data_IF_712932949715
#
_entry.id   IF_712932949715
#
_cell.length_a   1.000
_cell.length_b   1.000
_cell.length_c   1.000
_cell.angle_alpha   90.00
_cell.angle_beta   90.00
_cell.angle_gamma   90.00
#
_symmetry.space_group_name_H-M   'P 1'
#
loop_
_entity.id
_entity.type
_entity.pdbx_description
1 polymer ?
#
# COMPACT_ATOMS: atom_id res chain seq x y z
N UNK A 1 -5.39 7.34 10.58
CA UNK A 1 -5.55 6.43 8.95
C UNK A 1 -4.86 7.47 7.94
N UNK A 2 -3.16 6.99 7.63
CA UNK A 2 -3.02 8.27 6.59
C UNK A 2 -3.09 8.15 5.08
N UNK A 3 -4.15 7.20 5.00
CA UNK A 3 -4.54 6.74 3.34
C UNK A 3 -5.94 7.07 3.65
N UNK A 4 -6.71 7.33 4.31
CA UNK A 4 -8.19 7.43 3.95
C UNK A 4 -9.30 8.34 3.40
N UNK A 5 -8.26 9.60 3.02
CA UNK A 5 -8.54 10.65 1.89
C UNK A 5 -7.91 10.27 0.56
N UNK A 6 -8.63 10.86 -0.40
CA UNK A 6 -8.13 11.12 -1.61
C UNK A 6 -8.25 12.34 -1.71
N UNK A 7 -7.14 12.82 -1.26
CA UNK A 7 -6.39 14.43 -1.39
C UNK A 7 -5.85 14.75 -3.03
N UNK A 8 -6.30 15.72 -3.15
CA UNK A 8 -5.94 16.00 -4.33
C UNK A 8 -4.42 16.87 -4.27
N UNK A 9 -3.58 16.66 -3.50
CA UNK A 9 -2.72 17.29 -3.17
C UNK A 9 -1.69 15.90 -3.55
N UNK A 10 -0.62 16.53 -4.46
CA UNK A 10 0.55 15.27 -4.41
C UNK A 10 1.39 14.84 -3.88
N UNK A 11 1.68 16.17 -2.78
CA UNK A 11 2.51 15.82 -1.49
C UNK A 11 2.15 15.02 -0.82
N UNK A 12 0.85 14.43 -0.79
CA UNK A 12 -0.23 14.25 0.42
C UNK A 12 -0.04 12.26 -0.33
N UNK A 13 -0.25 11.56 0.85
CA UNK A 13 -0.40 10.01 1.06
C UNK A 13 -1.20 10.12 0.05
N UNK A 14 -1.33 8.56 -1.37
CA UNK A 14 -1.70 8.63 -2.27
C UNK A 14 -3.28 7.81 -1.59
N UNK A 15 -4.01 7.90 -2.81
CA UNK A 15 -5.53 7.27 -1.87
C UNK A 15 -5.39 5.80 -2.73
N UNK A 16 -5.15 4.88 -1.76
CA UNK A 16 -5.57 3.38 -1.57
C UNK A 16 -6.65 2.48 -2.70
N UNK A 17 -7.75 3.52 -2.08
CA UNK A 17 -9.12 3.18 -2.91
C UNK A 17 -9.11 3.44 -4.20
N UNK A 18 -8.40 4.13 -4.98
CA UNK A 18 -8.63 4.04 -6.02
C UNK A 18 -7.24 3.76 -7.45
N UNK A 19 -6.39 3.02 -6.15
CA UNK A 19 -5.31 1.75 -6.99
C UNK A 19 -5.76 0.50 -7.16
N UNK A 20 -5.36 -0.17 -7.95
CA UNK A 20 -5.51 -1.68 -7.96
C UNK A 20 -4.88 -2.40 -6.65
N UNK A 21 -5.14 -3.83 -6.13
CA UNK A 21 -4.28 -4.56 -5.69
C UNK A 21 -2.52 -4.39 -6.42
N UNK A 22 -2.77 -4.81 -7.63
CA UNK A 22 -1.47 -5.43 -8.22
C UNK A 22 -0.26 -4.03 -7.82
N UNK A 23 -1.39 -2.52 -8.52
CA UNK A 23 -0.48 -1.62 -7.84
C UNK A 23 -0.28 -1.15 -6.47
N UNK A 24 -0.75 -1.58 -5.64
CA UNK A 24 -0.57 -1.71 -3.90
C UNK A 24 0.57 -2.39 -3.50
N UNK A 25 0.64 -3.93 -4.03
CA UNK A 25 1.45 -4.47 -4.06
C UNK A 25 3.15 -4.59 -4.55
N UNK A 26 3.05 -4.26 -5.70
CA UNK A 26 4.36 -3.54 -6.20
C UNK A 26 4.79 -2.15 -5.66
N UNK A 27 3.62 -1.27 -5.22
CA UNK A 27 4.19 -0.17 -4.10
C UNK A 27 5.34 -0.56 -3.05
N UNK A 28 4.24 -1.72 -2.41
CA UNK A 28 4.69 -1.86 -0.90
C UNK A 28 6.11 -2.60 -1.31
N UNK A 29 6.17 -3.42 -1.98
CA UNK A 29 7.77 -4.55 -2.87
C UNK A 29 8.35 -3.28 -3.13
N UNK A 30 8.12 -2.60 -3.39
CA UNK A 30 9.56 -1.21 -3.99
C UNK A 30 9.47 -0.56 -2.32
N UNK A 31 8.83 -0.62 -1.67
CA UNK A 31 9.10 0.47 -0.31
C UNK A 31 9.67 -0.05 0.45
N UNK A 32 9.83 -1.93 0.61
CA UNK A 32 10.20 -2.64 1.48
C UNK A 32 11.45 -3.43 0.73
N UNK A 33 12.12 -3.23 -0.47
CA UNK A 33 13.30 -3.12 -1.13
C UNK A 33 14.06 -1.73 -1.23
N UNK A 34 13.67 -1.26 -0.97
CA UNK A 34 14.39 0.58 -0.79
C UNK A 34 14.28 0.56 -2.27
N UNK A 35 13.76 0.88 -3.08
CA UNK A 35 13.52 1.20 -4.10
C UNK A 35 12.90 2.09 -4.76
N UNK A 36 11.74 2.17 -3.82
CA UNK A 36 11.24 3.61 -3.94
C UNK A 36 11.33 4.20 -2.51
N UNK A 37 11.42 5.50 -2.65
CA UNK A 37 11.35 6.46 -1.56
C UNK A 37 10.45 6.99 -0.55
N UNK A 38 10.68 7.12 0.99
CA UNK A 38 9.45 7.84 1.72
C UNK A 38 10.41 7.39 3.04
N UNK A 39 9.62 8.46 3.48
CA UNK A 39 9.91 8.45 5.02
C UNK A 39 9.00 7.25 5.86
N UNK A 40 7.90 7.00 5.61
CA UNK A 40 6.94 5.98 6.61
C UNK A 40 6.87 4.35 5.85
N UNK A 41 6.62 4.63 4.57
CA UNK A 41 6.01 3.54 3.78
C UNK A 41 7.28 2.30 4.01
N UNK A 42 8.25 2.94 3.55
CA UNK A 42 9.75 2.05 3.92
C UNK A 42 9.37 1.17 5.51
N UNK A 43 9.53 2.23 5.82
CA UNK A 43 9.69 1.46 7.05
C UNK A 43 8.36 -0.16 7.28
N UNK A 44 7.61 0.31 7.42
CA UNK A 44 6.19 0.20 7.54
C UNK A 44 6.02 -1.14 6.50
N UNK A 45 6.59 -1.28 5.36
CA UNK A 45 6.89 -2.14 3.85
C UNK A 45 7.91 -3.46 4.27
N UNK A 46 8.77 -3.26 5.63
CA UNK A 46 10.22 -3.89 5.87
C UNK A 46 9.52 -4.69 6.83
N UNK A 47 8.16 -4.14 7.26
CA UNK A 47 7.68 -5.23 8.71
C UNK A 47 6.67 -6.35 8.31
N UNK A 48 6.17 -6.13 6.67
CA UNK A 48 5.78 -7.18 6.24
C UNK A 48 6.25 -8.39 5.17
N UNK A 49 6.25 -9.58 5.21
CA UNK A 49 6.44 -10.94 4.26
C UNK A 49 5.60 -10.37 3.32
N UNK A 50 6.23 -10.98 1.95
CA UNK A 50 5.74 -10.84 0.39
C UNK A 50 4.09 -11.33 0.66
N UNK A 51 3.52 -12.50 1.21
CA UNK A 51 2.11 -12.98 1.53
C UNK A 51 1.26 -12.12 1.90
N UNK A 52 1.67 -11.02 3.14
CA UNK A 52 1.26 -10.58 3.74
C UNK A 52 0.81 -8.86 2.92
N UNK A 53 1.66 -8.41 2.32
CA UNK A 53 1.75 -7.50 1.10
C UNK A 53 0.86 -7.75 0.09
N UNK A 54 0.54 -8.93 -0.24
CA UNK A 54 -0.20 -9.61 -1.50
C UNK A 54 -1.62 -9.12 -0.60
N UNK A 55 -1.65 -10.61 0.61
CA UNK A 55 -3.54 -9.66 1.27
C UNK A 55 -3.36 -8.72 1.76
N UNK A 56 -2.64 -7.49 2.02
CA UNK A 56 -2.88 -6.41 2.18
C UNK A 56 -3.44 -5.55 0.99
N UNK A 57 -2.80 -5.80 -0.06
CA UNK A 57 -3.58 -5.23 -1.11
C UNK A 57 -4.19 -5.80 -1.71
N UNK A 58 -4.73 -6.80 -1.78
CA UNK A 58 -5.61 -7.87 -2.70
C UNK A 58 -7.41 -6.72 -1.57
N UNK A 59 -6.69 -6.79 -0.33
CA UNK A 59 -7.62 -5.99 0.98
C UNK A 59 -7.61 -4.58 0.66
N UNK A 60 -6.80 -3.46 0.72
CA UNK A 60 -7.03 -2.50 0.22
C UNK A 60 -7.39 -1.69 -1.08
N UNK A 61 -6.89 -2.69 -2.66
CA UNK A 61 -7.09 -2.20 -3.73
C UNK A 61 -9.17 -2.60 -4.30
N UNK A 62 -9.57 -3.46 -3.46
CA UNK A 62 -11.01 -3.59 -3.32
C UNK A 62 -11.85 -3.71 -2.42
N UNK A 63 -11.37 -3.25 -1.67
CA UNK A 63 -12.60 -3.18 -0.04
C UNK A 63 -13.24 -4.52 0.23
N UNK A 64 -12.57 -5.44 0.66
CA UNK A 64 -12.87 -6.50 1.37
C UNK A 64 -12.20 -7.82 1.93
N UNK A 65 -11.78 -8.59 2.96
CA UNK A 65 -11.60 -9.41 3.11
C UNK A 65 -12.38 -10.74 2.13
N UNK A 66 -11.72 -11.46 1.42
CA UNK A 66 -12.16 -12.89 0.65
C UNK A 66 -11.64 -13.60 1.92
N UNK A 67 -12.20 -13.68 3.08
CA UNK A 67 -11.31 -14.92 4.17
C UNK A 67 -12.63 -14.92 5.28
N UNK A 68 -13.12 -16.30 5.63
CA UNK A 68 -14.02 -15.67 6.12
C UNK A 68 -14.12 -15.46 7.71
#
# INVERSE_FOLDING_TARGET
MCHSACPADPAAPPCLARLSPEAIAEALEAFRAGRRPGSVMPVLARGFSHEEIRALAEHLGGRGPAAP
#
